data_IF_389132460238
#
_entry.id   IF_389132460238
#
_cell.length_a   1.000
_cell.length_b   1.000
_cell.length_c   1.000
_cell.angle_alpha   90.00
_cell.angle_beta   90.00
_cell.angle_gamma   90.00
#
_symmetry.space_group_name_H-M   'P 1'
#
loop_
_entity.id
_entity.type
_entity.pdbx_description
1 polymer ?
#
# COMPACT_ATOMS: atom_id res chain seq x y z
N UNK A 1 12.37 -28.30 4.66
CA UNK A 1 12.04 -27.16 5.18
C UNK A 1 10.74 -26.88 4.20
N UNK A 2 10.35 -26.24 5.42
CA UNK A 2 9.42 -25.37 5.15
C UNK A 2 9.52 -24.03 4.52
N UNK A 3 9.27 -24.05 2.98
CA UNK A 3 9.33 -22.12 2.29
C UNK A 3 9.05 -21.34 3.48
N UNK A 4 9.88 -20.49 3.44
CA UNK A 4 9.40 -19.33 4.48
C UNK A 4 8.45 -18.38 3.74
N UNK A 5 7.58 -18.26 4.20
CA UNK A 5 6.24 -17.00 3.53
C UNK A 5 6.88 -15.69 2.85
N UNK A 6 6.49 -15.48 2.48
CA UNK A 6 7.04 -14.21 1.46
C UNK A 6 5.74 -12.91 1.68
N UNK A 7 6.78 -11.78 1.91
CA UNK A 7 5.56 -10.64 2.16
C UNK A 7 6.41 -9.37 1.15
N UNK A 8 5.06 -9.15 0.57
CA UNK A 8 5.44 -7.95 -0.57
C UNK A 8 5.07 -6.63 -0.05
N UNK A 9 5.85 -5.62 0.20
CA UNK A 9 5.51 -4.45 0.31
C UNK A 9 5.38 -3.37 -1.30
N UNK A 10 4.02 -3.25 -1.55
CA UNK A 10 3.42 -2.67 -3.00
C UNK A 10 3.56 -1.07 -2.72
N UNK A 11 4.69 -0.49 -3.29
CA UNK A 11 4.51 0.96 -3.31
C UNK A 11 4.03 1.34 -4.12
N UNK A 12 3.12 2.36 -4.49
CA UNK A 12 2.79 3.12 -5.95
C UNK A 12 3.74 4.25 -5.91
N UNK A 13 3.83 5.08 -6.67
CA UNK A 13 4.60 6.27 -6.59
C UNK A 13 4.77 6.85 -8.10
N UNK A 14 4.69 8.33 -7.85
CA UNK A 14 4.83 9.60 -8.87
C UNK A 14 5.57 10.35 -8.50
N UNK A 15 6.65 10.81 -8.62
CA UNK A 15 7.71 11.84 -9.03
C UNK A 15 7.66 12.07 -6.72
N UNK A 16 8.06 11.01 -6.47
CA UNK A 16 8.24 10.60 -5.22
C UNK A 16 10.31 10.38 -4.88
N UNK A 17 11.15 11.09 -5.49
CA UNK A 17 12.54 10.94 -5.71
C UNK A 17 13.27 10.89 -4.29
N UNK A 18 12.67 11.54 -3.59
CA UNK A 18 13.22 12.57 -2.12
C UNK A 18 12.09 11.26 -1.31
N UNK A 19 11.55 10.94 -1.31
CA UNK A 19 10.94 9.59 -0.23
C UNK A 19 11.20 8.21 -0.20
N UNK A 20 12.04 7.87 -1.80
CA UNK A 20 11.99 6.49 -2.10
C UNK A 20 12.78 5.71 -1.02
N UNK A 21 14.49 6.02 -1.02
CA UNK A 21 15.57 5.72 -0.22
C UNK A 21 15.11 5.97 1.60
N UNK A 22 14.74 6.70 1.98
CA UNK A 22 14.21 6.64 3.17
C UNK A 22 13.40 5.99 3.77
N UNK A 23 11.92 5.96 2.78
CA UNK A 23 10.83 4.57 2.41
C UNK A 23 11.20 3.16 2.74
N UNK A 24 12.40 2.92 2.00
CA UNK A 24 13.28 1.68 1.32
C UNK A 24 14.09 1.16 3.00
N UNK A 25 14.87 2.23 2.92
CA UNK A 25 15.71 1.84 4.20
C UNK A 25 14.80 1.82 5.81
N UNK A 26 13.87 2.65 6.14
CA UNK A 26 13.03 2.45 7.35
C UNK A 26 12.20 1.27 7.02
N UNK A 27 11.81 0.93 5.81
CA UNK A 27 10.92 -0.73 5.75
C UNK A 27 12.13 -1.58 5.93
N UNK A 28 13.34 -1.67 5.58
CA UNK A 28 14.31 -2.80 5.86
C UNK A 28 14.88 -2.47 7.37
N UNK A 29 14.82 -1.66 8.42
CA UNK A 29 15.07 -1.93 9.78
C UNK A 29 13.78 -2.68 10.30
N UNK A 30 12.32 -1.99 9.99
CA UNK A 30 11.00 -2.92 10.22
C UNK A 30 11.18 -4.44 10.31
N UNK A 31 11.75 -5.10 9.08
CA UNK A 31 11.65 -6.00 8.72
C UNK A 31 12.70 -6.51 9.13
N UNK A 32 13.73 -6.39 9.94
CA UNK A 32 14.88 -7.24 11.28
C UNK A 32 13.53 -7.72 12.17
N UNK A 33 12.40 -7.66 13.08
CA UNK A 33 11.65 -7.79 13.48
C UNK A 33 11.10 -9.26 13.19
N UNK A 34 11.16 -9.21 11.54
CA UNK A 34 10.40 -10.72 11.45
C UNK A 34 10.94 -11.40 10.53
N UNK A 35 12.30 -12.46 11.00
CA UNK A 35 13.61 -12.65 10.84
C UNK A 35 12.83 -14.42 9.95
N UNK A 36 11.52 -14.38 10.28
CA UNK A 36 10.47 -16.12 9.90
C UNK A 36 10.38 -15.62 8.60
N UNK A 37 9.96 -14.35 7.82
CA UNK A 37 9.45 -14.12 6.67
C UNK A 37 10.68 -13.98 5.78
N UNK A 38 10.42 -13.52 4.42
CA UNK A 38 11.29 -13.70 3.39
C UNK A 38 10.27 -12.17 2.90
N UNK A 39 10.79 -10.83 2.21
CA UNK A 39 10.27 -9.88 2.02
C UNK A 39 10.91 -9.53 0.32
N UNK A 40 9.90 -8.94 0.06
CA UNK A 40 10.44 -7.99 -1.36
C UNK A 40 9.58 -6.97 -1.51
N UNK A 41 10.43 -5.84 -2.81
CA UNK A 41 9.70 -4.70 -2.47
C UNK A 41 9.28 -4.83 -4.00
N UNK A 42 8.02 -4.08 -4.26
CA UNK A 42 7.25 -3.80 -5.89
C UNK A 42 7.19 -2.29 -5.49
N UNK A 43 7.48 -1.52 -6.08
CA UNK A 43 7.53 -0.10 -6.93
C UNK A 43 6.55 -0.13 -8.11
N UNK A 44 5.48 0.25 -7.83
CA UNK A 44 4.77 0.83 -9.28
C UNK A 44 4.42 1.82 -9.78
N UNK A 45 6.12 2.50 -10.53
CA UNK A 45 6.20 3.89 -10.94
C UNK A 45 5.07 4.51 -12.21
N UNK A 46 4.51 5.59 -12.14
CA UNK A 46 3.26 5.83 -12.72
C UNK A 46 3.74 6.92 -13.63
N UNK A 47 5.31 6.36 -14.48
CA UNK A 47 5.82 7.49 -15.25
C UNK A 47 5.74 8.75 -14.76
N UNK A 48 6.77 8.48 -13.61
CA UNK A 48 7.61 9.87 -12.93
C UNK A 48 8.96 10.49 -13.68
N UNK A 49 9.08 11.93 -13.81
CA UNK A 49 9.93 12.84 -14.65
C UNK A 49 11.21 13.68 -13.78
N UNK A 50 10.99 13.26 -12.33
CA UNK A 50 11.95 13.67 -11.48
C UNK A 50 12.68 13.27 -11.03
N UNK A 51 13.47 11.42 -12.12
CA UNK A 51 14.92 10.83 -11.12
C UNK A 51 14.04 9.83 -10.06
N UNK A 52 12.72 9.45 -10.09
CA UNK A 52 12.16 8.38 -9.17
C UNK A 52 12.68 7.25 -9.60
N UNK A 53 12.18 7.28 -11.24
CA UNK A 53 12.65 5.60 -11.89
C UNK A 53 14.51 4.96 -11.68
N UNK A 54 15.09 6.34 -11.79
CA UNK A 54 16.61 6.24 -12.22
C UNK A 54 16.92 5.41 -10.53
N UNK A 55 16.63 5.90 -9.75
CA UNK A 55 16.78 5.80 -8.22
C UNK A 55 16.18 4.51 -7.83
N UNK A 56 14.82 3.83 -8.27
CA UNK A 56 14.27 2.51 -8.05
C UNK A 56 15.50 1.22 -8.73
N UNK A 57 15.89 2.15 -10.02
CA UNK A 57 17.11 1.14 -10.81
C UNK A 57 17.76 0.65 -10.05
N UNK A 58 18.19 2.05 -9.51
CA UNK A 58 19.29 1.86 -8.56
C UNK A 58 19.64 1.27 -7.51
N UNK A 59 18.33 0.97 -6.77
CA UNK A 59 18.02 0.17 -5.63
C UNK A 59 17.62 -1.46 -6.17
N UNK A 60 17.14 -1.61 -6.83
CA UNK A 60 17.21 -2.51 -7.61
C UNK A 60 18.52 -3.94 -8.10
N UNK A 61 18.95 -2.68 -8.76
CA UNK A 61 20.36 -3.22 -8.81
C UNK A 61 21.58 -3.56 -7.71
N UNK A 62 20.83 -3.11 -6.92
CA UNK A 62 22.03 -3.20 -5.26
C UNK A 62 20.99 -4.35 -4.53
N UNK A 63 19.77 -4.30 -4.70
CA UNK A 63 19.01 -5.57 -3.38
C UNK A 63 18.01 -5.89 -5.08
N UNK A 64 18.07 -7.50 -4.76
CA UNK A 64 17.23 -8.64 -5.31
C UNK A 64 15.96 -8.54 -5.08
N UNK A 65 15.41 -7.94 -3.46
CA UNK A 65 14.17 -7.97 -3.04
C UNK A 65 13.70 -6.41 -4.00
N UNK A 66 13.92 -6.10 -4.43
CA UNK A 66 13.56 -4.65 -5.22
C UNK A 66 13.03 -5.03 -6.34
N UNK A 67 12.09 -4.95 -6.96
CA UNK A 67 11.26 -4.98 -8.09
C UNK A 67 10.65 -3.42 -8.49
N UNK A 68 10.39 -3.11 -9.65
CA UNK A 68 9.18 -2.77 -10.16
C UNK A 68 8.47 -2.81 -11.86
N UNK A 69 7.82 -2.14 -11.38
CA UNK A 69 7.03 -1.74 -12.84
C UNK A 69 7.07 -0.18 -13.18
N UNK A 70 7.43 -0.03 -14.33
CA UNK A 70 7.36 1.26 -14.72
C UNK A 70 6.51 1.54 -15.81
N UNK A 71 5.52 1.91 -15.40
CA UNK A 71 4.15 2.31 -16.28
C UNK A 71 4.54 3.62 -17.75
N UNK A 72 3.97 3.36 -18.57
CA UNK A 72 4.07 3.94 -19.92
C UNK A 72 3.69 5.33 -20.13
N UNK A 73 2.66 5.55 -19.21
CA UNK A 73 1.91 7.03 -18.91
C UNK A 73 1.50 7.01 -17.44
N UNK A 74 0.88 8.25 -17.06
CA UNK A 74 0.00 7.92 -15.55
C UNK A 74 -0.92 7.56 -16.11
N UNK A 75 -1.47 6.44 -15.46
CA UNK A 75 -2.71 6.11 -15.16
C UNK A 75 -3.36 6.47 -13.83
N UNK A 76 -2.99 7.55 -13.19
CA UNK A 76 -3.59 7.89 -12.04
C UNK A 76 -3.30 7.02 -10.71
N UNK A 77 -3.98 7.73 -9.28
CA UNK A 77 -3.46 6.99 -8.41
C UNK A 77 -3.98 6.10 -7.66
N UNK A 78 -5.40 5.80 -8.48
CA UNK A 78 -5.95 4.53 -7.89
C UNK A 78 -5.38 3.55 -9.11
N UNK A 79 -5.43 3.28 -10.46
CA UNK A 79 -5.01 2.05 -11.10
C UNK A 79 -4.09 2.07 -11.16
N UNK A 80 -2.91 2.45 -11.06
CA UNK A 80 -1.28 2.68 -10.84
C UNK A 80 -1.31 1.37 -10.03
N UNK A 81 -1.69 2.25 -8.57
CA UNK A 81 -1.25 1.46 -7.13
C UNK A 81 -2.07 0.02 -7.14
N UNK A 82 -3.12 -0.16 -7.65
CA UNK A 82 -3.59 -1.03 -7.81
C UNK A 82 -2.58 -2.12 -8.53
N UNK A 83 -2.73 -2.01 -9.79
CA UNK A 83 -2.40 -2.70 -10.73
C UNK A 83 -1.43 -3.61 -10.21
N UNK A 84 -0.17 -2.54 -9.57
CA UNK A 84 0.94 -2.60 -8.95
C UNK A 84 0.70 -3.98 -7.86
N UNK A 85 -0.37 -3.84 -6.57
CA UNK A 85 -0.33 -4.51 -5.91
C UNK A 85 -1.45 -5.89 -6.14
N UNK A 86 -2.04 -5.58 -7.47
CA UNK A 86 -2.91 -7.27 -8.17
C UNK A 86 -1.55 -8.00 -8.83
N UNK A 87 0.04 -7.28 -9.10
CA UNK A 87 1.41 -8.25 -9.61
C UNK A 87 2.16 -8.75 -8.03
N UNK A 88 2.00 -8.46 -6.86
CA UNK A 88 2.30 -8.87 -6.18
C UNK A 88 2.07 -10.65 -6.01
N UNK A 89 3.80 -11.31 -5.30
CA UNK A 89 3.52 -12.55 -5.58
C UNK A 89 3.40 -12.92 -3.87
N UNK A 90 3.93 -12.25 -3.09
CA UNK A 90 3.54 -12.58 -1.14
C UNK A 90 2.53 -13.04 -0.88
N UNK A 91 2.69 -13.92 0.11
CA UNK A 91 1.96 -14.96 0.65
C UNK A 91 0.95 -13.95 1.85
N UNK A 92 1.48 -12.47 1.60
CA UNK A 92 0.42 -11.14 2.09
C UNK A 92 1.19 -10.17 1.10
N UNK A 93 0.41 -9.15 1.16
CA UNK A 93 0.59 -8.01 0.61
C UNK A 93 0.56 -6.31 1.18
N UNK A 94 1.38 -5.82 1.85
CA UNK A 94 1.19 -4.39 2.13
C UNK A 94 0.90 -3.94 0.94
N UNK A 95 -0.50 -2.56 0.80
CA UNK A 95 0.32 -2.02 0.11
C UNK A 95 -0.26 -0.34 0.61
N UNK A 96 0.97 0.50 0.11
CA UNK A 96 0.82 1.56 0.61
C UNK A 96 1.48 2.93 -0.29
N UNK A 97 0.96 4.23 0.28
CA UNK A 97 2.28 4.96 -0.90
C UNK A 97 3.48 5.57 -0.33
N UNK A 98 4.07 6.14 -1.30
CA UNK A 98 5.61 6.62 -0.79
C UNK A 98 5.60 7.51 -0.53
N UNK A 99 4.58 8.65 0.28
CA UNK A 99 5.00 10.07 0.29
C UNK A 99 5.24 10.23 1.54
N UNK A 100 5.46 9.01 2.53
CA UNK A 100 5.74 8.97 4.54
C UNK A 100 4.71 9.20 5.15
N UNK A 101 4.17 9.79 3.98
CA UNK A 101 2.47 9.98 4.88
C UNK A 101 2.35 8.81 6.18
N UNK A 102 1.97 7.36 5.74
CA UNK A 102 1.88 6.39 6.16
C UNK A 102 3.16 6.03 6.95
N UNK A 103 3.31 5.79 8.29
CA UNK A 103 4.46 5.31 8.68
C UNK A 103 5.09 4.27 8.17
N UNK A 104 5.97 3.39 7.66
CA UNK A 104 6.41 2.05 7.62
C UNK A 104 6.48 0.89 8.58
N UNK A 105 6.57 1.61 9.65
CA UNK A 105 6.74 0.87 10.93
C UNK A 105 5.51 0.19 11.46
N UNK A 106 4.44 1.18 10.96
CA UNK A 106 3.43 0.59 10.74
C UNK A 106 2.87 -1.13 10.80
N UNK A 107 3.83 -1.41 9.66
CA UNK A 107 3.59 -2.59 8.72
C UNK A 107 4.14 -4.08 9.72
N UNK A 108 4.58 -3.67 10.84
CA UNK A 108 4.83 -4.27 12.05
C UNK A 108 3.73 -4.84 12.58
N UNK A 109 2.44 -3.71 13.25
CA UNK A 109 1.27 -4.43 13.97
C UNK A 109 0.65 -4.99 13.34
N UNK A 110 0.39 -4.91 11.44
CA UNK A 110 0.00 -5.39 10.54
C UNK A 110 -0.03 -6.66 10.31
N UNK A 111 1.46 -6.90 9.95
CA UNK A 111 1.94 -8.44 10.58
C UNK A 111 1.24 -8.99 11.41
N UNK A 112 1.61 -8.67 12.77
CA UNK A 112 1.24 -9.23 13.78
C UNK A 112 -0.37 -9.59 13.74
N UNK A 113 -0.92 -9.08 13.32
CA UNK A 113 -2.38 -9.08 13.19
C UNK A 113 -2.79 -10.07 12.23
N UNK A 114 -1.92 -10.13 10.66
CA UNK A 114 -2.12 -11.09 10.02
C UNK A 114 -1.76 -12.56 10.61
N UNK A 115 -0.76 -12.54 11.39
CA UNK A 115 -0.07 -13.91 12.07
C UNK A 115 -1.11 -14.18 13.17
N UNK A 116 -2.05 -13.50 13.90
CA UNK A 116 -3.64 -14.03 14.55
C UNK A 116 -4.07 -14.12 13.45
N UNK A 117 -4.55 -14.41 12.28
CA UNK A 117 -5.57 -15.14 11.00
C UNK A 117 -6.41 -13.64 10.11
N UNK A 118 -6.14 -12.61 11.06
CA UNK A 118 -6.64 -11.48 9.98
C UNK A 118 -6.13 -11.81 8.40
N UNK A 119 -7.63 -11.57 7.35
CA UNK A 119 -7.06 -11.33 6.10
C UNK A 119 -7.21 -10.01 5.56
N UNK A 120 -7.38 -9.26 6.27
CA UNK A 120 -7.26 -8.05 5.71
C UNK A 120 -7.13 -7.27 7.13
N UNK A 121 -5.83 -6.28 7.55
CA UNK A 121 -5.57 -5.35 7.88
C UNK A 121 -5.26 -4.11 7.43
N UNK A 122 -5.56 -2.91 8.13
CA UNK A 122 -6.17 -1.78 7.23
C UNK A 122 -5.68 -0.77 8.55
N UNK A 123 -5.00 0.26 8.09
CA UNK A 123 -4.85 1.47 9.07
C UNK A 123 -5.77 2.88 8.52
N UNK A 124 -6.48 2.92 9.74
CA UNK A 124 -7.49 3.92 9.92
C UNK A 124 -6.93 5.64 10.98
N UNK A 125 -6.90 6.71 10.22
CA UNK A 125 -6.21 7.90 10.61
C UNK A 125 -7.58 8.34 11.23
N UNK A 126 -7.41 8.53 12.85
CA UNK A 126 -8.27 9.20 13.20
C UNK A 126 -8.41 10.48 13.91
N UNK A 127 -7.57 11.28 13.22
CA UNK A 127 -7.72 12.77 12.97
C UNK A 127 -6.87 13.01 11.58
N UNK A 128 -7.30 14.18 11.00
CA UNK A 128 -6.95 14.74 10.26
C UNK A 128 -6.83 16.53 10.70
N UNK A 129 -5.74 17.00 10.54
CA UNK A 129 -5.40 18.32 11.68
C UNK A 129 -6.48 19.17 10.23
N UNK A 130 -7.67 19.24 10.26
CA UNK A 130 -8.32 19.78 9.21
C UNK A 130 -8.52 20.75 10.36
N UNK A 131 -9.21 21.87 10.35
CA UNK A 131 -9.95 22.92 10.86
C UNK A 131 -11.26 22.63 10.87
N UNK A 132 -12.24 22.64 12.54
CA UNK A 132 -13.57 22.53 12.77
C UNK A 132 -14.46 22.55 11.57
N UNK A 133 -14.23 23.73 10.62
CA UNK A 133 -15.29 23.70 10.01
C UNK A 133 -15.26 22.12 8.63
N UNK A 134 -13.61 21.96 8.43
CA UNK A 134 -13.52 21.04 7.31
C UNK A 134 -14.04 19.57 7.97
N UNK A 135 -14.03 19.70 9.12
CA UNK A 135 -14.29 18.48 9.58
C UNK A 135 -15.94 18.18 9.93
N UNK A 136 -16.20 19.18 10.06
CA UNK A 136 -17.88 19.22 9.81
C UNK A 136 -18.18 18.86 8.50
N UNK A 137 -17.75 19.47 7.12
CA UNK A 137 -18.45 18.96 6.40
C UNK A 137 -17.91 17.85 5.35
N UNK A 138 -17.15 17.51 6.21
CA UNK A 138 -16.42 15.98 6.25
C UNK A 138 -17.41 14.92 6.43
N UNK A 139 -17.62 15.21 7.49
CA UNK A 139 -18.76 14.17 8.66
C UNK A 139 -20.08 14.08 7.89
N UNK A 140 -20.25 15.70 7.28
CA UNK A 140 -21.30 15.60 6.81
C UNK A 140 -21.74 15.02 5.42
N UNK A 141 -20.52 14.89 4.45
CA UNK A 141 -20.24 14.13 3.17
C UNK A 141 -20.35 12.61 3.35
N UNK A 142 -19.71 11.75 4.40
CA UNK A 142 -19.49 10.98 4.75
C UNK A 142 -20.99 10.54 5.17
N UNK A 143 -21.92 10.82 5.97
CA UNK A 143 -23.06 10.94 6.57
C UNK A 143 -23.92 10.50 4.79
N UNK A 144 -23.70 11.51 4.16
CA UNK A 144 -24.26 11.45 3.08
C UNK A 144 -23.87 10.47 2.07
N UNK A 145 -22.89 9.55 1.83
CA UNK A 145 -22.74 8.71 1.40
C UNK A 145 -23.17 7.46 1.83
N UNK A 146 -22.73 7.27 3.54
CA UNK A 146 -23.33 6.19 4.29
C UNK A 146 -25.18 5.75 4.20
N UNK A 147 -25.62 7.20 3.65
CA UNK A 147 -27.30 7.18 3.57
C UNK A 147 -27.71 6.68 1.74
N UNK A 148 -26.45 6.91 1.20
CA UNK A 148 -26.98 6.89 -0.56
C UNK A 148 -26.09 4.89 -0.90
N UNK A 149 -25.32 4.66 -0.02
CA UNK A 149 -25.00 3.28 0.04
C UNK A 149 -25.81 2.62 0.64
N UNK A 150 -25.88 1.62 0.25
CA UNK A 150 -26.92 0.39 0.38
C UNK A 150 -26.70 -0.57 1.17
N UNK A 151 -24.72 -0.59 1.27
CA UNK A 151 -24.50 -1.26 2.24
C UNK A 151 -23.10 -0.46 2.69
N UNK A 152 -23.51 -0.82 4.21
CA UNK A 152 -23.67 0.33 5.88
C UNK A 152 -21.60 -0.01 6.02
N UNK A 153 -20.60 -0.27 5.50
CA UNK A 153 -18.78 -0.67 5.94
C UNK A 153 -18.28 0.34 4.83
N UNK A 154 -18.61 1.85 4.65
CA UNK A 154 -17.60 2.51 4.83
C UNK A 154 -16.83 3.12 5.28
N UNK A 155 -15.33 2.28 5.73
CA UNK A 155 -14.39 2.93 6.85
C UNK A 155 -13.73 4.12 6.83
N UNK A 156 -14.62 4.91 7.33
CA UNK A 156 -14.22 6.39 7.95
C UNK A 156 -12.64 6.88 7.72
N UNK A 157 -11.64 7.31 6.92
CA UNK A 157 -10.23 7.70 7.19
C UNK A 157 -9.27 6.41 7.11
N UNK A 158 -9.97 5.82 6.32
CA UNK A 158 -8.84 4.69 5.34
C UNK A 158 -8.39 5.80 4.19
N UNK A 159 -7.03 4.91 4.11
CA UNK A 159 -5.80 5.64 3.02
C UNK A 159 -5.27 4.92 1.89
N UNK A 160 -5.76 3.78 1.79
CA UNK A 160 -5.00 2.87 1.30
C UNK A 160 -4.38 1.95 1.98
N UNK A 161 -3.70 2.44 2.77
CA UNK A 161 -2.50 1.83 3.31
C UNK A 161 -3.22 0.42 4.18
N UNK A 162 -2.49 -0.76 4.07
CA UNK A 162 -3.08 -1.93 4.85
C UNK A 162 -2.20 -3.54 4.41
N UNK A 163 -2.36 -4.50 5.32
CA UNK A 163 -2.28 -5.78 4.81
C UNK A 163 -2.97 -6.43 4.38
N UNK A 164 -2.99 -7.13 3.31
CA UNK A 164 -4.17 -7.90 2.48
C UNK A 164 -3.35 -9.67 2.28
N UNK A 165 -4.41 -10.57 3.01
CA UNK A 165 -3.64 -11.95 2.96
C UNK A 165 -3.77 -12.57 0.96
N UNK A 166 -3.21 -13.26 0.98
CA UNK A 166 -2.97 -14.03 -0.43
C UNK A 166 -4.73 -14.43 -0.91
N UNK A 167 -5.36 -15.03 -0.02
CA UNK A 167 -6.97 -15.16 -0.15
C UNK A 167 -7.39 -13.99 -0.62
N UNK A 168 -7.26 -13.27 0.17
CA UNK A 168 -8.02 -11.66 -0.72
C UNK A 168 -7.35 -11.18 -1.76
N UNK A 169 -6.11 -11.02 -2.12
CA UNK A 169 -5.54 -10.55 -3.00
C UNK A 169 -6.40 -11.71 -4.00
N UNK A 170 -6.21 -13.05 -4.38
CA UNK A 170 -6.79 -13.80 -5.42
C UNK A 170 -8.01 -13.70 -5.15
N UNK A 171 -8.73 -13.20 -4.40
CA UNK A 171 -10.69 -12.96 -4.81
C UNK A 171 -10.28 -12.00 -5.15
N UNK A 172 -9.96 -10.83 -5.02
CA UNK A 172 -9.44 -9.11 -5.55
C UNK A 172 -9.07 -9.29 -7.28
N UNK A 173 -8.58 -10.35 -7.75
CA UNK A 173 -7.69 -10.14 -8.88
C UNK A 173 -9.20 -10.64 -9.76
N UNK A 174 -10.14 -11.27 -9.11
CA UNK A 174 -11.20 -12.00 -9.80
C UNK A 174 -12.42 -10.55 -10.45
N UNK A 175 -12.26 -9.85 -9.35
CA UNK A 175 -13.10 -8.51 -9.92
C UNK A 175 -12.32 -7.42 -11.36
N UNK A 176 -13.12 -7.38 -12.29
CA UNK A 176 -13.00 -6.71 -13.14
C UNK A 176 -13.48 -5.36 -12.94
N UNK A 177 -13.17 -4.92 -12.30
CA UNK A 177 -13.64 -3.56 -11.75
C UNK A 177 -12.49 -2.39 -12.61
N UNK A 178 -12.93 -1.66 -13.21
CA UNK A 178 -11.97 -0.53 -14.14
C UNK A 178 -11.87 0.75 -13.53
N UNK A 179 -12.99 0.76 -11.95
CA UNK A 179 -12.23 1.64 -10.80
C UNK A 179 -12.27 1.48 -9.59
N UNK A 180 -11.13 0.50 -8.92
CA UNK A 180 -11.40 -0.59 -7.90
C UNK A 180 -11.21 0.89 -6.70
N UNK A 181 -12.69 0.96 -5.82
CA UNK A 181 -12.50 1.87 -4.42
C UNK A 181 -11.98 0.82 -3.60
N UNK A 182 -10.82 1.45 -3.28
CA UNK A 182 -10.31 0.83 -1.92
C UNK A 182 -9.86 2.50 -0.71
#
# INVERSE_FOLDING_TARGET
>A
MSQRKLITIAGGCYNEVENIEELYTRCCEMMKEFPQYDFEFLFSDNCSTDGTRDLIRKLAAKDKRVKAIFNAANYGHIRSPFYGMTQAKGDAVVSMCTDLQDPPEMIAQMIREWEKGAKVVIAVRKTTECGIVMESIRRFYYALLQKSAQEQNIISGFTGFGLYDRSFMDALKLFNEPYPYF
#
